data_IF_254357190295
#
_entry.id   IF_254357190295
#
_cell.length_a   1.000
_cell.length_b   1.000
_cell.length_c   1.000
_cell.angle_alpha   90.00
_cell.angle_beta   90.00
_cell.angle_gamma   90.00
#
_symmetry.space_group_name_H-M   'P 1'
#
loop_
_entity.id
_entity.type
_entity.pdbx_description
1 polymer ?
#
# COMPACT_ATOMS: atom_id res chain seq x y z
N UNK A 1 23.78 -0.92 -7.93
CA UNK A 1 23.04 -0.79 -7.29
C UNK A 1 23.52 0.22 -6.66
N UNK A 2 23.13 1.72 -7.15
CA UNK A 2 22.60 3.32 -6.43
C UNK A 2 21.45 2.82 -5.71
N UNK A 3 20.51 2.44 -6.11
CA UNK A 3 18.73 2.59 -5.21
C UNK A 3 19.01 1.82 -4.20
N UNK A 4 19.41 0.45 -4.80
CA UNK A 4 19.60 -0.93 -3.99
C UNK A 4 19.75 -0.29 -2.13
N UNK A 5 20.43 0.64 -1.93
CA UNK A 5 20.75 1.17 -0.39
C UNK A 5 19.81 2.44 0.14
N UNK A 6 19.19 2.34 -0.77
CA UNK A 6 18.53 4.48 -0.98
C UNK A 6 16.58 4.08 -0.92
N UNK A 7 16.60 2.97 -0.97
CA UNK A 7 15.15 2.32 -1.44
C UNK A 7 14.71 1.41 -0.29
N UNK A 8 13.40 1.46 0.26
CA UNK A 8 12.82 0.08 0.85
C UNK A 8 11.83 0.04 0.75
N UNK A 9 11.28 -1.48 1.27
CA UNK A 9 10.20 -1.79 1.05
C UNK A 9 9.34 -1.71 2.02
N UNK A 10 8.28 -1.16 1.84
CA UNK A 10 7.08 -0.52 2.78
C UNK A 10 6.24 -2.60 3.23
N UNK A 11 6.81 -2.68 4.17
CA UNK A 11 6.04 -3.84 4.24
C UNK A 11 5.31 -3.75 6.38
N UNK A 12 3.85 -4.36 5.88
CA UNK A 12 3.87 -4.44 7.41
C UNK A 12 4.67 -5.47 8.43
N UNK A 13 4.87 -5.10 9.76
CA UNK A 13 5.87 -6.32 10.71
C UNK A 13 5.15 -6.02 12.22
N UNK A 14 5.63 -6.78 12.92
CA UNK A 14 5.06 -7.19 13.98
C UNK A 14 4.01 -7.21 14.17
N UNK A 15 3.03 -6.88 15.30
CA UNK A 15 1.58 -6.56 15.79
C UNK A 15 0.67 -6.46 14.51
N UNK A 16 0.86 -5.61 13.90
CA UNK A 16 0.03 -5.54 12.95
C UNK A 16 -0.65 -6.80 11.72
N UNK A 17 0.46 -7.88 11.91
CA UNK A 17 0.50 -8.66 10.86
C UNK A 17 0.03 -9.71 11.71
N UNK A 18 -0.78 -9.76 12.87
CA UNK A 18 -1.04 -10.81 13.84
C UNK A 18 -2.59 -10.90 13.30
N UNK A 19 -3.44 -9.76 12.11
CA UNK A 19 -4.72 -10.03 11.67
C UNK A 19 -4.52 -9.21 10.30
N UNK A 20 -5.45 -10.05 10.29
CA UNK A 20 -5.96 -9.61 8.28
C UNK A 20 -6.96 -8.94 8.78
N UNK A 21 -7.12 -7.85 7.87
CA UNK A 21 -7.78 -6.97 7.78
C UNK A 21 -7.92 -7.48 6.09
N UNK A 22 -9.39 -6.42 6.07
CA UNK A 22 -10.09 -6.34 4.60
C UNK A 22 -11.13 -5.45 4.45
N UNK A 23 -11.11 -5.13 2.77
CA UNK A 23 -12.75 -4.28 3.10
C UNK A 23 -13.98 -5.31 2.91
N UNK A 24 -14.61 -4.49 3.57
CA UNK A 24 -16.22 -5.09 3.69
C UNK A 24 -17.12 -4.36 2.18
N UNK A 25 -18.55 -5.44 2.10
CA UNK A 25 -19.07 -5.31 1.11
C UNK A 25 -20.08 -3.46 0.72
N UNK A 26 -20.08 -3.01 1.82
CA UNK A 26 -20.41 -1.20 2.23
C UNK A 26 -19.17 -0.56 2.08
N UNK A 27 -18.18 -0.76 1.80
CA UNK A 27 -17.23 -0.21 1.45
C UNK A 27 -17.21 0.20 -0.21
N UNK A 28 -17.12 1.46 -0.42
CA UNK A 28 -16.65 2.35 -1.62
C UNK A 28 -16.26 1.26 -2.82
N UNK A 29 -17.53 1.65 -3.80
CA UNK A 29 -16.91 0.84 -4.68
C UNK A 29 -15.74 0.44 -5.72
N UNK A 30 -15.16 2.07 -6.05
CA UNK A 30 -13.93 2.30 -6.54
C UNK A 30 -13.19 2.57 -5.48
N UNK A 31 -12.63 1.92 -4.24
CA UNK A 31 -11.90 1.44 -3.63
C UNK A 31 -11.08 0.05 -4.00
N UNK A 32 -11.96 -0.77 -4.89
CA UNK A 32 -11.78 -1.71 -5.64
C UNK A 32 -10.72 -1.89 -6.49
N UNK A 33 -10.35 -0.27 -6.80
CA UNK A 33 -9.62 -0.05 -7.93
C UNK A 33 -8.21 0.62 -7.47
N UNK A 34 -7.48 0.12 -6.37
CA UNK A 34 -6.13 0.89 -5.96
C UNK A 34 -5.51 0.18 -6.70
N UNK A 35 -5.24 -0.51 -7.24
CA UNK A 35 -4.08 -0.97 -8.06
C UNK A 35 -4.13 -0.38 -9.70
N UNK A 36 -5.00 0.96 -9.47
CA UNK A 36 -5.09 1.43 -10.38
C UNK A 36 -3.59 2.55 -11.07
N UNK A 37 -3.65 2.45 -12.22
CA UNK A 37 -2.16 3.50 -12.71
C UNK A 37 -2.66 5.09 -12.84
N UNK A 38 -3.97 5.34 -12.08
CA UNK A 38 -4.67 6.69 -12.23
C UNK A 38 -5.21 7.11 -11.04
N UNK A 39 -5.51 8.04 -10.58
CA UNK A 39 -6.17 8.87 -9.92
C UNK A 39 -8.04 8.46 -9.63
N UNK A 40 -7.86 7.78 -8.62
CA UNK A 40 -9.78 7.54 -8.18
C UNK A 40 -10.42 8.13 -8.02
N UNK A 41 -9.91 10.14 -7.30
CA UNK A 41 -11.01 10.69 -6.65
C UNK A 41 -12.14 10.71 -7.61
N UNK A 42 -12.50 10.32 -8.91
CA UNK A 42 -14.30 10.84 -9.78
C UNK A 42 -14.72 9.31 -9.25
N UNK A 43 -14.38 8.25 -8.63
CA UNK A 43 -14.52 6.98 -8.73
C UNK A 43 -15.00 6.53 -7.15
N UNK A 44 -14.36 7.33 -6.39
CA UNK A 44 -14.41 6.98 -4.84
C UNK A 44 -15.29 8.44 -4.57
N UNK A 45 -16.51 8.28 -3.93
CA UNK A 45 -17.49 9.24 -3.18
C UNK A 45 -17.99 8.94 -1.68
N UNK A 46 -17.50 7.64 -1.68
CA UNK A 46 -17.58 7.19 -0.17
C UNK A 46 -16.55 6.90 0.39
N UNK A 47 -16.86 6.89 1.61
CA UNK A 47 -15.84 5.92 2.69
C UNK A 47 -15.90 4.70 2.32
N UNK A 48 -14.07 4.45 2.55
CA UNK A 48 -13.67 3.00 2.71
C UNK A 48 -13.96 2.30 4.00
N UNK A 49 -14.39 1.40 4.33
CA UNK A 49 -15.06 0.16 5.10
C UNK A 49 -14.20 -0.84 5.05
N UNK A 50 -13.22 -1.14 6.01
CA UNK A 50 -12.50 -2.53 6.61
C UNK A 50 -12.86 -3.34 7.89
N UNK A 51 -12.81 -4.16 8.04
CA UNK A 51 -12.77 -4.80 9.04
C UNK A 51 -11.94 -5.96 9.06
N UNK A 52 -11.77 -6.56 10.88
CA UNK A 52 -10.81 -7.71 10.85
C UNK A 52 -11.58 -9.34 10.33
N UNK A 53 -10.94 -10.10 9.45
CA UNK A 53 -11.25 -10.93 9.23
C UNK A 53 -10.59 -12.32 10.18
N UNK A 54 -9.63 -12.24 9.68
CA UNK A 54 -8.37 -12.92 10.82
C UNK A 54 -7.83 -12.43 11.63
N UNK A 55 -7.50 -13.70 13.17
CA UNK A 55 -6.65 -13.07 14.52
C UNK A 55 -7.61 -12.91 15.46
N UNK A 56 -6.58 -12.41 16.68
CA UNK A 56 -7.81 -12.63 17.64
C UNK A 56 -7.87 -10.91 18.15
N UNK A 57 -9.93 -11.05 17.65
CA UNK A 57 -10.08 -9.99 17.52
C UNK A 57 -10.65 -9.18 19.19
N UNK A 58 -10.75 -9.73 20.21
CA UNK A 58 -10.70 -9.28 21.52
C UNK A 58 -9.31 -8.53 21.91
N UNK A 59 -8.25 -8.82 21.00
CA UNK A 59 -7.03 -8.39 21.20
C UNK A 59 -6.91 -6.97 20.51
N UNK A 60 -7.04 -6.68 19.49
CA UNK A 60 -6.97 -5.86 17.87
C UNK A 60 -7.52 -4.63 18.24
N UNK A 61 -6.72 -3.94 18.11
CA UNK A 61 -6.01 -2.25 17.83
C UNK A 61 -5.22 -2.20 16.54
N UNK A 62 -5.49 -1.08 15.80
CA UNK A 62 -5.41 -0.98 14.49
C UNK A 62 -4.22 -0.34 14.61
N UNK A 63 -3.00 -0.55 14.23
CA UNK A 63 -1.60 -0.04 14.24
C UNK A 63 -1.45 1.53 12.90
N UNK A 64 -0.42 2.20 12.78
CA UNK A 64 -0.66 3.05 11.86
C UNK A 64 -0.11 2.98 10.58
N UNK A 65 0.10 1.55 10.08
CA UNK A 65 0.19 1.46 8.59
C UNK A 65 -0.36 -0.42 8.53
N UNK A 66 -1.10 -0.88 7.90
CA UNK A 66 -1.28 -2.30 7.39
C UNK A 66 -1.58 -2.22 5.73
N UNK A 67 -0.45 -3.40 5.32
CA UNK A 67 -0.62 -3.98 4.05
C UNK A 67 -1.86 -4.81 3.99
N UNK A 68 -2.76 -4.52 3.47
CA UNK A 68 -4.25 -5.17 2.88
C UNK A 68 -3.69 -5.01 1.41
N UNK A 69 -5.14 -5.25 0.44
CA UNK A 69 -5.05 -5.32 -0.97
C UNK A 69 -4.10 -4.29 -1.48
N UNK A 70 -4.35 -2.87 -0.90
CA UNK A 70 -3.16 -1.96 -0.84
C UNK A 70 -2.18 -1.73 0.03
N UNK A 71 -2.61 -0.47 0.71
CA UNK A 71 -2.43 0.14 1.91
C UNK A 71 -2.99 1.14 2.91
N UNK A 72 -3.37 1.16 4.21
CA UNK A 72 -3.98 1.71 4.91
C UNK A 72 -2.92 2.58 5.82
N UNK A 73 -3.43 3.14 5.95
CA UNK A 73 -2.28 4.43 7.36
C UNK A 73 -3.69 5.37 8.18
N UNK A 74 -3.12 5.15 9.51
CA UNK A 74 -3.76 6.01 10.39
C UNK A 74 -3.37 7.88 9.98
N UNK A 75 -4.14 8.25 10.45
CA UNK A 75 -4.33 10.00 10.04
C UNK A 75 -2.84 10.10 10.45
N UNK A 76 -2.05 9.77 11.83
CA UNK A 76 -0.91 10.15 12.54
C UNK A 76 0.42 10.44 11.45
N UNK A 77 0.10 8.68 10.86
CA UNK A 77 1.24 8.25 9.60
C UNK A 77 0.68 9.06 8.34
N UNK A 78 -0.70 9.75 8.00
CA UNK A 78 -0.50 10.60 6.93
C UNK A 78 -0.07 11.78 7.01
N UNK A 79 -0.27 12.38 8.20
CA UNK A 79 0.29 14.02 8.49
C UNK A 79 1.72 13.73 8.30
N UNK A 80 2.40 12.38 8.84
CA UNK A 80 3.81 12.89 8.10
C UNK A 80 4.51 12.26 6.80
N UNK A 81 3.21 11.72 6.03
CA UNK A 81 3.20 12.01 4.71
C UNK A 81 3.09 13.38 3.69
N UNK A 82 1.90 14.13 4.30
CA UNK A 82 1.54 15.18 3.88
C UNK A 82 2.56 16.64 3.56
N UNK A 83 2.89 16.74 4.34
CA UNK A 83 4.50 17.45 3.81
C UNK A 83 5.13 17.05 2.77
N UNK A 84 5.39 16.20 2.10
CA UNK A 84 6.22 15.41 1.19
C UNK A 84 5.20 15.87 -0.12
N UNK A 85 4.49 15.94 -0.33
CA UNK A 85 3.33 16.66 -1.47
C UNK A 85 3.35 15.35 -2.68
N UNK A 86 3.28 14.35 -2.07
CA UNK A 86 3.81 12.97 -2.96
C UNK A 86 2.64 13.32 -4.24
N UNK A 87 3.52 13.21 -5.59
CA UNK A 87 2.98 12.93 -6.78
C UNK A 87 2.40 12.03 -7.32
N UNK A 88 1.15 11.54 -7.46
CA UNK A 88 0.27 10.29 -7.76
C UNK A 88 0.53 9.40 -6.65
N UNK A 89 -0.05 10.40 -5.47
CA UNK A 89 -1.12 9.76 -4.01
C UNK A 89 -2.26 10.52 -3.69
N UNK A 90 -2.92 9.62 -3.63
CA UNK A 90 -4.60 10.06 -2.63
C UNK A 90 -4.50 8.83 -1.47
N UNK A 91 -5.87 9.98 -0.80
CA UNK A 91 -5.53 9.04 0.27
C UNK A 91 -7.52 9.45 0.51
N UNK A 92 -7.81 7.85 0.58
CA UNK A 92 -9.05 8.26 0.70
C UNK A 92 -9.41 7.78 2.56
N UNK A 93 -10.75 8.65 2.85
CA UNK A 93 -11.19 8.27 4.44
C UNK A 93 -11.47 6.99 4.18
N UNK A 94 -11.11 6.25 5.74
CA UNK A 94 -11.71 4.74 5.90
C UNK A 94 -12.02 4.60 7.27
N UNK A 95 -13.33 3.33 6.84
CA UNK A 95 -13.34 3.19 8.78
C UNK A 95 -12.85 1.76 9.39
N UNK A 96 -11.96 1.60 9.88
CA UNK A 96 -11.57 0.41 10.53
C UNK A 96 -12.95 -0.21 11.61
N UNK A 97 -13.26 -1.47 11.22
CA UNK A 97 -14.54 -1.75 12.40
C UNK A 97 -13.83 -3.33 13.40
N UNK A 98 -13.97 -3.33 14.13
CA UNK A 98 -13.85 -5.03 14.86
C UNK A 98 -15.08 -5.29 16.47
N UNK A 99 -15.94 -5.64 15.42
CA UNK A 99 -17.33 -5.73 16.06
C UNK A 99 -18.22 -4.77 17.10
N UNK A 100 -17.84 -3.94 17.61
CA UNK A 100 -18.59 -2.92 18.38
C UNK A 100 -17.58 -1.66 18.27
N UNK A 101 -16.14 -2.05 18.20
CA UNK A 101 -15.31 -1.00 17.80
C UNK A 101 -15.23 -0.15 16.14
N UNK A 102 -14.94 1.21 16.45
CA UNK A 102 -14.90 2.06 14.98
C UNK A 102 -14.23 2.82 15.37
N UNK A 103 -12.85 2.98 14.50
CA UNK A 103 -11.87 3.91 14.07
C UNK A 103 -11.71 4.44 12.75
N UNK A 104 -12.13 5.72 12.78
CA UNK A 104 -12.29 6.46 11.34
C UNK A 104 -11.14 7.40 11.20
N UNK A 105 -10.09 7.71 11.72
CA UNK A 105 -8.87 8.25 12.28
C UNK A 105 -7.81 7.55 10.69
N UNK A 106 -8.57 6.97 9.73
CA UNK A 106 -7.54 5.85 9.07
C UNK A 106 -8.16 6.56 7.11
N UNK A 107 -7.36 6.06 6.52
CA UNK A 107 -7.08 6.07 4.92
C UNK A 107 -6.79 5.00 4.31
N UNK A 108 -7.55 4.87 2.99
CA UNK A 108 -6.84 3.95 1.96
C UNK A 108 -5.85 4.42 1.56
N UNK A 109 -4.36 4.29 1.32
CA UNK A 109 -3.43 4.87 0.47
C UNK A 109 -3.51 4.36 -0.58
N UNK A 110 -3.58 5.36 -2.06
CA UNK A 110 -3.74 4.59 -3.04
C UNK A 110 -2.37 5.56 -4.14
N UNK A 111 -1.06 4.69 -4.50
CA UNK A 111 -0.05 4.85 -4.76
C UNK A 111 0.11 4.46 -6.22
N UNK A 112 -0.56 5.61 -7.51
CA UNK A 112 -0.75 5.19 -8.96
C UNK A 112 0.22 5.63 -9.97
N UNK A 113 1.83 6.03 -8.86
CA UNK A 113 3.01 5.79 -9.88
C UNK A 113 3.24 4.40 -9.77
N UNK A 114 3.63 3.65 -10.83
CA UNK A 114 4.30 2.33 -11.29
C UNK A 114 4.79 2.03 -12.14
N UNK A 115 6.30 2.06 -11.62
CA UNK A 115 7.56 1.76 -12.40
C UNK A 115 7.98 0.29 -12.48
N UNK A 116 8.53 -0.04 -13.82
CA UNK A 116 9.15 -1.61 -14.58
C UNK A 116 9.96 -1.71 -14.04
N UNK A 117 10.65 -1.12 -12.43
CA UNK A 117 12.14 -0.63 -12.01
C UNK A 117 12.33 -1.90 -11.55
N UNK A 118 12.02 -3.40 -11.82
CA UNK A 118 12.61 -4.66 -10.90
C UNK A 118 13.73 -4.28 -12.15
N UNK A 119 15.12 -4.56 -11.66
CA UNK A 119 16.23 -5.07 -12.76
C UNK A 119 16.43 -6.59 -12.94
N UNK A 120 15.79 -7.14 -14.52
CA UNK A 120 15.82 -8.44 -14.78
C UNK A 120 17.17 -9.35 -14.44
N UNK A 121 17.82 -8.57 -14.57
CA UNK A 121 19.06 -9.88 -14.40
C UNK A 121 19.77 -9.55 -13.11
N UNK A 122 19.74 -8.81 -12.30
CA UNK A 122 20.18 -8.57 -10.45
C UNK A 122 18.71 -9.15 -9.99
N UNK A 123 17.81 -8.97 -10.21
CA UNK A 123 16.84 -9.33 -9.02
C UNK A 123 16.63 -10.79 -9.32
N UNK A 124 16.38 -11.71 -8.02
CA UNK A 124 15.92 -13.01 -7.81
C UNK A 124 14.63 -13.63 -8.14
N UNK A 125 13.66 -13.43 -9.00
CA UNK A 125 12.57 -13.97 -8.87
C UNK A 125 12.26 -15.67 -8.78
N UNK A 126 11.14 -16.01 -8.36
CA UNK A 126 11.23 -17.75 -8.52
C UNK A 126 9.83 -17.95 -8.44
N UNK A 127 9.51 -19.19 -8.78
CA UNK A 127 7.93 -18.92 -9.76
C UNK A 127 7.64 -18.03 -10.99
N UNK A 128 6.32 -18.50 -10.78
CA UNK A 128 5.51 -17.45 -11.83
C UNK A 128 4.48 -16.33 -11.15
N UNK A 129 4.15 -15.03 -11.52
CA UNK A 129 2.80 -14.54 -10.83
C UNK A 129 1.44 -15.12 -11.19
N UNK A 130 1.31 -16.36 -11.79
CA UNK A 130 0.44 -17.00 -11.25
C UNK A 130 -0.12 -17.25 -10.38
N UNK A 131 -1.81 -17.02 -10.03
CA UNK A 131 -2.16 -17.16 -8.50
C UNK A 131 -1.53 -16.15 -7.72
N UNK A 132 -0.52 -15.36 -8.13
CA UNK A 132 -0.10 -14.64 -6.91
C UNK A 132 1.05 -15.43 -6.38
N UNK A 133 1.27 -16.63 -7.02
CA UNK A 133 2.53 -16.98 -5.86
C UNK A 133 3.68 -17.32 -6.53
N UNK A 134 4.62 -15.87 -5.92
CA UNK A 134 6.27 -16.23 -6.11
C UNK A 134 7.24 -15.49 -5.40
N UNK A 135 8.24 -16.27 -5.21
CA UNK A 135 9.38 -16.00 -4.22
C UNK A 135 10.42 -14.75 -4.69
N UNK A 136 10.26 -13.56 -4.57
CA UNK A 136 11.51 -12.70 -4.03
C UNK A 136 12.77 -12.75 -3.57
N UNK A 137 13.69 -13.19 -4.01
CA UNK A 137 14.67 -13.97 -3.20
C UNK A 137 15.83 -12.91 -3.24
N UNK A 138 15.84 -11.76 -4.38
CA UNK A 138 16.93 -10.61 -4.33
C UNK A 138 16.19 -9.85 -5.36
N UNK A 139 16.11 -8.61 -4.47
CA UNK A 139 15.74 -7.56 -5.16
C UNK A 139 16.70 -6.73 -5.90
N UNK A 140 16.62 -6.41 -6.81
CA UNK A 140 17.73 -4.88 -7.73
C UNK A 140 17.05 -3.62 -7.92
N UNK A 141 16.93 -2.88 -8.13
CA UNK A 141 16.56 -1.87 -8.70
C UNK A 141 16.81 -1.33 -10.03
N UNK A 142 16.34 -1.31 -11.16
CA UNK A 142 16.65 -0.75 -12.49
C UNK A 142 17.17 0.67 -12.45
N UNK A 143 18.34 1.02 -11.81
CA UNK A 143 18.99 2.58 -12.16
C UNK A 143 18.69 3.27 -13.70
N UNK A 144 18.34 2.74 -14.41
CA UNK A 144 18.64 3.48 -16.02
C UNK A 144 17.22 3.90 -15.80
N UNK A 145 16.43 3.09 -16.00
CA UNK A 145 14.94 3.57 -15.76
C UNK A 145 14.94 4.70 -14.70
N UNK A 146 14.96 4.51 -13.46
CA UNK A 146 14.74 5.00 -12.00
C UNK A 146 15.30 6.79 -12.16
N UNK A 147 16.38 6.82 -12.80
CA UNK A 147 17.10 7.81 -12.88
C UNK A 147 16.64 8.44 -14.24
N UNK A 148 15.63 8.45 -15.16
CA UNK A 148 14.84 8.95 -15.75
C UNK A 148 13.52 9.62 -15.36
N UNK A 149 13.37 9.24 -13.96
CA UNK A 149 12.04 9.87 -13.07
C UNK A 149 12.44 10.87 -12.86
N UNK A 150 11.39 11.98 -11.91
CA UNK A 150 11.72 13.20 -11.31
C UNK A 150 11.89 12.35 -10.15
N UNK A 151 12.85 12.77 -9.24
CA UNK A 151 13.08 12.25 -7.45
C UNK A 151 11.74 12.14 -6.94
N UNK A 152 10.88 13.49 -6.86
CA UNK A 152 9.57 13.72 -6.71
C UNK A 152 8.32 12.33 -6.49
N UNK A 153 8.67 12.13 -8.33
CA UNK A 153 7.98 10.93 -8.79
C UNK A 153 8.33 9.58 -8.07
N UNK A 154 9.19 9.55 -7.55
CA UNK A 154 9.93 8.15 -7.29
C UNK A 154 10.27 8.22 -5.45
N UNK A 155 9.84 9.37 -4.87
CA UNK A 155 9.98 8.70 -3.55
C UNK A 155 8.84 7.99 -2.93
N UNK A 156 7.99 7.70 -3.29
CA UNK A 156 7.20 6.77 -3.44
C UNK A 156 6.90 6.02 -4.37
N UNK A 157 6.53 4.75 -4.68
CA UNK A 157 6.25 3.99 -6.07
C UNK A 157 5.85 2.72 -5.80
N UNK A 158 4.85 2.21 -6.66
CA UNK A 158 4.83 0.70 -6.81
C UNK A 158 5.75 0.05 -7.77
N UNK A 159 5.98 -1.32 -7.55
CA UNK A 159 6.81 -2.31 -9.02
C UNK A 159 6.03 -2.88 -9.55
N UNK A 160 5.91 -3.03 -10.88
CA UNK A 160 5.36 -3.45 -11.69
C UNK A 160 6.26 -4.72 -12.41
#
# INVERSE_FOLDING_TARGET
MKYDNQYYLLCESGHAGFHMLGQTKDSDKGLRHLMAKRSLKREVTGLGKVRVFEGNKKNFSPCDYHEIAEQMVSDKFRQVLLPFEFPGVDFYPTEVTNDDKVWSDYFMMHIWNNYRAIHQGRSVIKGTYVENDFFLRALSLDETLLDKVPLEERLVFRLQ
#
